data_IF_217441817343
#
_entry.id   IF_217441817343
#
_cell.length_a   1.000
_cell.length_b   1.000
_cell.length_c   1.000
_cell.angle_alpha   90.00
_cell.angle_beta   90.00
_cell.angle_gamma   90.00
#
_symmetry.space_group_name_H-M   'P 1'
#
loop_
_entity.id
_entity.type
_entity.pdbx_description
1 polymer ?
#
# COMPACT_ATOMS: atom_id res chain seq x y z
N UNK A 1 6.59 -9.87 22.22
CA UNK A 1 6.53 -9.15 21.17
C UNK A 1 5.29 -9.78 20.71
N UNK A 2 4.65 -8.61 19.74
CA UNK A 2 2.68 -8.64 19.49
C UNK A 2 3.16 -9.54 18.24
N UNK A 3 3.19 -10.86 18.29
CA UNK A 3 2.44 -11.77 16.91
C UNK A 3 0.94 -11.56 16.97
N UNK A 4 0.80 -10.63 15.97
CA UNK A 4 -0.74 -10.35 15.56
C UNK A 4 -1.24 -11.63 14.93
N UNK A 5 -1.39 -12.75 15.01
CA UNK A 5 -2.37 -13.48 14.34
C UNK A 5 -3.82 -13.31 14.54
N UNK A 6 -4.12 -13.26 13.34
CA UNK A 6 -5.72 -12.81 12.98
C UNK A 6 -6.75 -13.11 11.97
N UNK A 7 -6.96 -14.59 12.12
CA UNK A 7 -8.23 -14.99 11.37
C UNK A 7 -9.16 -14.60 9.91
N UNK A 8 -8.01 -13.42 9.30
CA UNK A 8 -8.46 -12.55 7.97
C UNK A 8 -7.40 -12.28 7.16
N UNK A 9 -7.17 -13.75 6.37
CA UNK A 9 -5.65 -13.42 6.36
C UNK A 9 -4.81 -13.19 4.85
N UNK A 10 -5.86 -11.73 3.85
CA UNK A 10 -5.55 -11.64 3.07
C UNK A 10 -4.80 -9.93 2.75
N UNK A 11 -5.76 -9.24 3.20
CA UNK A 11 -5.31 -7.63 3.07
C UNK A 11 -4.31 -6.83 3.52
N UNK A 12 -3.45 -7.34 4.92
CA UNK A 12 -2.27 -6.77 5.51
C UNK A 12 -1.16 -7.71 5.22
N UNK A 13 -0.91 -8.83 4.62
CA UNK A 13 -0.04 -9.69 4.54
C UNK A 13 1.02 -9.21 3.26
N UNK A 14 1.92 -8.97 3.59
CA UNK A 14 3.59 -9.09 2.56
C UNK A 14 3.78 -10.10 2.00
N UNK A 15 4.46 -10.40 0.87
CA UNK A 15 4.77 -11.44 0.41
C UNK A 15 6.06 -11.53 1.40
N UNK A 16 7.38 -12.51 0.44
CA UNK A 16 8.72 -12.50 1.03
C UNK A 16 9.52 -10.90 0.62
N UNK A 17 9.29 -10.19 0.10
CA UNK A 17 9.91 -9.35 -0.46
C UNK A 17 9.26 -8.29 0.27
N UNK A 18 8.21 -8.18 1.09
CA UNK A 18 7.84 -7.19 1.78
C UNK A 18 6.58 -6.21 1.30
N UNK A 19 6.23 -6.97 -0.30
CA UNK A 19 5.30 -6.49 -1.67
C UNK A 19 4.06 -6.76 -0.79
N UNK A 20 3.10 -5.70 -0.41
CA UNK A 20 1.29 -5.89 -0.33
C UNK A 20 0.84 -5.37 -1.09
N UNK A 21 -0.59 -5.66 -0.98
CA UNK A 21 -1.96 -5.31 -1.80
C UNK A 21 -1.69 -3.89 -2.45
N UNK A 22 -1.69 -3.39 -1.42
CA UNK A 22 -1.77 -1.83 -2.24
C UNK A 22 -0.30 -1.07 -2.57
N UNK A 23 0.41 -1.73 -2.48
CA UNK A 23 1.72 -1.18 -3.52
C UNK A 23 1.31 -2.14 -4.84
N UNK A 24 0.92 -3.27 -5.23
CA UNK A 24 0.25 -3.82 -6.23
C UNK A 24 -1.14 -3.25 -7.20
N UNK A 25 -1.84 -2.25 -5.87
CA UNK A 25 -3.03 -1.61 -6.91
C UNK A 25 -1.96 -0.23 -7.11
N UNK A 26 -1.11 0.30 -6.20
CA UNK A 26 -0.53 1.39 -6.16
C UNK A 26 0.60 1.37 -7.87
N UNK A 27 1.21 0.18 -8.24
CA UNK A 27 1.97 -0.24 -9.19
C UNK A 27 0.73 0.05 -10.54
N UNK A 28 0.05 -0.70 -10.52
CA UNK A 28 -1.17 -0.48 -10.94
C UNK A 28 -1.87 0.09 -11.66
N UNK A 29 -2.30 1.31 -10.84
CA UNK A 29 -2.85 2.43 -11.02
C UNK A 29 -4.63 1.77 -10.62
N UNK A 30 -4.51 1.10 -9.97
CA UNK A 30 -5.92 0.68 -9.16
C UNK A 30 -6.65 1.07 -8.70
N UNK A 31 -7.11 2.97 -9.03
CA UNK A 31 -7.66 3.43 -8.28
C UNK A 31 -8.48 2.84 -6.85
N UNK A 32 -9.67 1.93 -7.76
CA UNK A 32 -10.73 1.54 -7.20
C UNK A 32 -10.56 0.41 -5.66
N UNK A 33 -9.56 -0.26 -6.04
CA UNK A 33 -8.94 -1.45 -5.70
C UNK A 33 -8.46 -0.46 -4.35
N UNK A 34 -7.70 0.12 -5.08
CA UNK A 34 -6.69 0.30 -3.38
C UNK A 34 -7.74 1.26 -2.84
N UNK A 35 -8.41 2.34 -3.05
CA UNK A 35 -9.96 3.15 -1.67
C UNK A 35 -10.22 1.64 -1.32
N UNK A 36 -10.86 0.59 -2.12
CA UNK A 36 -11.55 -0.32 -1.36
C UNK A 36 -10.49 -1.17 -0.18
N UNK A 37 -9.25 -1.30 -0.33
CA UNK A 37 -7.83 -1.38 0.34
C UNK A 37 -7.91 -0.43 1.70
N UNK A 38 -8.04 0.94 1.33
CA UNK A 38 -7.66 1.80 2.03
C UNK A 38 -9.33 1.51 3.02
N UNK A 39 -10.63 1.25 2.75
CA UNK A 39 -11.78 1.57 3.12
C UNK A 39 -11.41 0.41 4.61
N UNK A 40 -10.75 -0.70 4.17
CA UNK A 40 -10.68 -1.74 4.79
C UNK A 40 -9.71 -1.86 6.16
N UNK A 41 -8.88 -0.30 6.38
CA UNK A 41 -8.49 -0.25 6.88
C UNK A 41 -6.70 -0.26 6.88
N UNK A 42 -6.37 -0.43 5.14
CA UNK A 42 -4.72 -1.30 4.76
C UNK A 42 -3.82 -0.07 4.91
N UNK A 43 -3.09 -0.30 5.77
CA UNK A 43 -2.10 0.93 5.84
C UNK A 43 -1.40 1.05 4.83
N UNK A 44 -1.43 2.75 4.40
CA UNK A 44 -0.40 2.97 3.11
C UNK A 44 0.83 2.74 2.91
N UNK A 45 1.12 2.91 4.36
CA UNK A 45 2.94 3.14 4.93
C UNK A 45 3.44 1.89 4.60
N UNK A 46 3.23 0.79 4.31
CA UNK A 46 4.08 -0.61 4.18
C UNK A 46 5.18 -0.20 3.46
N UNK A 47 6.66 -0.89 3.29
CA UNK A 47 7.58 -0.60 2.71
C UNK A 47 7.63 -2.08 2.64
N UNK A 48 8.54 -2.10 1.31
CA UNK A 48 9.13 -3.63 0.86
C UNK A 48 10.50 -3.80 1.45
N UNK A 49 11.76 -4.69 0.89
CA UNK A 49 12.67 -5.07 1.96
C UNK A 49 13.78 -3.64 1.31
N UNK A 50 13.75 -3.37 0.17
CA UNK A 50 14.31 -2.39 -0.58
C UNK A 50 14.07 -0.80 0.15
N UNK A 51 12.82 -1.04 0.83
CA UNK A 51 12.37 0.24 1.34
C UNK A 51 11.11 1.33 0.47
N UNK A 52 11.06 0.68 -0.72
CA UNK A 52 9.85 0.79 -1.21
C UNK A 52 8.89 0.86 -0.56
N UNK A 53 7.86 2.26 -1.25
CA UNK A 53 6.22 2.69 -0.33
C UNK A 53 5.44 2.04 -1.76
N UNK A 54 3.99 1.77 -1.68
CA UNK A 54 2.91 2.06 -2.39
C UNK A 54 3.49 2.95 -2.92
N UNK A 55 3.55 4.46 -2.62
CA UNK A 55 3.47 6.05 -2.91
C UNK A 55 4.38 5.77 -4.30
N UNK A 56 5.69 5.18 -3.76
CA UNK A 56 6.84 5.43 -4.83
C UNK A 56 6.36 4.84 -5.92
N UNK A 57 5.67 3.62 -6.03
CA UNK A 57 5.48 3.00 -7.19
C UNK A 57 4.59 4.01 -8.02
N UNK A 58 3.31 4.47 -7.50
CA UNK A 58 2.53 5.58 -8.15
C UNK A 58 3.21 6.52 -8.80
N UNK A 59 3.95 6.52 -7.39
CA UNK A 59 5.14 8.26 -8.33
C UNK A 59 5.50 7.62 -9.80
N UNK A 60 6.28 7.23 -9.79
CA UNK A 60 7.44 6.22 -10.87
C UNK A 60 6.99 6.11 -11.80
N UNK A 61 5.37 5.64 -11.85
CA UNK A 61 4.69 5.36 -12.79
C UNK A 61 3.56 6.52 -13.54
N UNK A 62 4.04 7.72 -12.68
CA UNK A 62 2.78 9.39 -13.56
C UNK A 62 1.44 8.86 -12.70
N UNK A 63 0.75 8.10 -11.83
CA UNK A 63 -0.43 7.83 -11.38
C UNK A 63 -0.50 9.05 -10.63
N UNK A 64 -1.16 9.94 -10.88
CA UNK A 64 -1.57 11.02 -10.10
C UNK A 64 -2.54 10.67 -9.48
N UNK A 65 -3.74 10.53 -9.71
CA UNK A 65 -4.96 9.79 -8.78
C UNK A 65 -4.78 9.02 -8.07
N UNK A 66 -3.99 8.12 -8.08
CA UNK A 66 -3.34 6.66 -7.50
C UNK A 66 -2.56 7.59 -6.24
N UNK A 67 -1.38 8.14 -6.55
CA UNK A 67 -0.80 9.30 -5.70
C UNK A 67 -1.67 10.57 -4.58
N UNK A 68 -2.45 11.05 -5.36
CA UNK A 68 -3.37 11.70 -4.45
C UNK A 68 -4.01 11.24 -3.24
N UNK A 69 -4.82 9.76 -3.61
CA UNK A 69 -5.99 8.53 -3.06
C UNK A 69 -4.63 8.05 -1.83
N UNK A 70 -3.34 7.81 -2.04
CA UNK A 70 -2.62 7.32 -0.77
C UNK A 70 -2.01 8.21 0.11
N UNK A 71 -1.65 9.62 -0.22
CA UNK A 71 -1.70 11.02 0.27
C UNK A 71 -2.93 11.26 1.35
N UNK A 72 -4.47 10.92 0.55
CA UNK A 72 -5.44 11.56 1.96
C UNK A 72 -5.88 10.32 2.56
N UNK A 73 -5.18 9.08 2.10
CA UNK A 73 -5.05 7.80 3.08
C UNK A 73 -3.76 7.93 4.38
N UNK A 74 -3.35 9.15 4.43
CA UNK A 74 -2.43 9.19 5.28
C UNK A 74 -1.00 8.73 5.05
N UNK A 75 -0.73 8.00 3.59
CA UNK A 75 0.56 7.52 3.37
C UNK A 75 1.38 9.12 3.24
N UNK A 76 2.62 8.50 4.57
CA UNK A 76 3.71 9.71 4.42
C UNK A 76 4.44 10.15 3.19
N UNK A 77 4.73 10.81 2.44
CA UNK A 77 5.80 11.06 1.62
C UNK A 77 7.07 10.98 1.88
N UNK A 78 7.27 11.15 3.40
CA UNK A 78 8.97 10.78 3.81
C UNK A 78 9.62 9.06 3.55
N UNK A 79 10.32 8.94 3.27
CA UNK A 79 11.57 8.14 2.99
C UNK A 79 12.05 7.27 3.99
#
# INVERSE_FOLDING_TARGET
MKKQFNGFGTIWSSDSSGMSLSMLAAAGGQDDILRLLIKKGVKGNGRQKNGTTALMHAAEKNFLTTVAILLEAGSYVNV
#
